data_IF_216791885742
#
_entry.id   IF_216791885742
#
_cell.length_a   1.000
_cell.length_b   1.000
_cell.length_c   1.000
_cell.angle_alpha   90.00
_cell.angle_beta   90.00
_cell.angle_gamma   90.00
#
_symmetry.space_group_name_H-M   'P 1'
#
loop_
_entity.id
_entity.type
_entity.pdbx_description
1 polymer ?
#
# COMPACT_ATOMS: atom_id res chain seq x y z
N UNK A 1 -7.10 -19.27 20.08
CA UNK A 1 -7.43 -19.76 18.78
C UNK A 1 -7.82 -18.82 17.83
N UNK A 2 -9.57 -18.26 18.33
CA UNK A 2 -10.16 -17.46 18.02
C UNK A 2 -9.43 -16.18 17.03
N UNK A 3 -8.57 -15.19 17.76
CA UNK A 3 -7.78 -14.15 17.47
C UNK A 3 -6.67 -14.49 16.74
N UNK A 4 -6.29 -15.16 16.35
CA UNK A 4 -5.26 -15.64 15.08
C UNK A 4 -6.15 -15.73 13.51
N UNK A 5 -7.40 -16.10 13.73
CA UNK A 5 -8.21 -15.96 12.45
C UNK A 5 -8.71 -14.39 12.06
N UNK A 6 -9.31 -13.59 13.21
CA UNK A 6 -9.44 -12.57 13.23
C UNK A 6 -8.19 -11.74 12.89
N UNK A 7 -6.86 -11.95 13.09
CA UNK A 7 -5.86 -11.14 13.04
C UNK A 7 -5.62 -11.05 11.47
N UNK A 8 -5.83 -12.52 10.75
CA UNK A 8 -5.42 -13.14 9.68
C UNK A 8 -6.22 -12.66 8.27
N UNK A 9 -7.40 -12.52 9.09
CA UNK A 9 -8.67 -12.09 8.19
C UNK A 9 -8.54 -10.59 7.99
N UNK A 10 -8.18 -9.96 9.06
CA UNK A 10 -7.69 -8.39 8.76
C UNK A 10 -6.42 -8.06 7.79
N UNK A 11 -5.81 -8.70 8.10
CA UNK A 11 -4.34 -8.72 7.05
C UNK A 11 -4.97 -9.09 5.65
N UNK A 12 -5.43 -9.98 5.42
CA UNK A 12 -6.12 -10.31 4.26
C UNK A 12 -6.98 -9.44 3.51
N UNK A 13 -7.82 -8.70 4.45
CA UNK A 13 -8.53 -7.07 3.77
C UNK A 13 -7.54 -6.12 3.35
N UNK A 14 -6.62 -6.00 4.70
CA UNK A 14 -6.02 -4.78 4.13
C UNK A 14 -4.92 -4.62 2.94
N UNK A 15 -3.85 -6.00 2.90
CA UNK A 15 -3.50 -6.64 1.70
C UNK A 15 -4.54 -6.14 -0.08
N UNK A 16 -6.00 -6.62 -0.11
CA UNK A 16 -6.46 -7.02 -0.87
C UNK A 16 -6.89 -5.40 -1.39
N UNK A 17 -7.23 -4.65 -0.52
CA UNK A 17 -7.73 -3.13 -0.70
C UNK A 17 -6.28 -2.27 -0.95
N UNK A 18 -4.94 -2.62 -0.77
CA UNK A 18 -3.90 -2.05 -0.89
C UNK A 18 -3.21 -3.05 -2.60
N UNK A 19 -3.84 -3.48 -2.50
CA UNK A 19 -3.59 -3.98 -4.50
C UNK A 19 -4.55 -3.39 -5.10
N UNK A 20 -5.51 -3.08 -4.41
CA UNK A 20 -6.90 -2.58 -5.45
C UNK A 20 -6.29 -1.12 -5.56
N UNK A 21 -5.90 -0.02 -4.89
CA UNK A 21 -5.01 1.38 -4.72
C UNK A 21 -3.96 0.81 -5.69
N UNK A 22 -2.98 0.14 -5.44
CA UNK A 22 -1.65 -0.05 -6.01
C UNK A 22 -1.67 -0.66 -8.09
N UNK A 23 -2.60 -1.24 -7.82
CA UNK A 23 -3.32 -1.80 -9.88
C UNK A 23 -3.89 -0.54 -10.29
N UNK A 24 -4.79 0.28 -9.25
CA UNK A 24 -5.26 1.45 -10.11
C UNK A 24 -4.35 2.86 -10.29
N UNK A 25 -3.12 2.65 -9.96
CA UNK A 25 -2.31 3.75 -9.78
C UNK A 25 -1.39 3.11 -10.91
N UNK A 26 -1.21 1.80 -10.87
CA UNK A 26 -0.40 1.35 -11.87
C UNK A 26 -1.56 2.02 -13.69
N UNK A 27 -2.55 1.56 -13.68
CA UNK A 27 -3.66 1.26 -14.99
C UNK A 27 -3.54 2.94 -15.18
N UNK A 28 -3.71 3.83 -14.20
CA UNK A 28 -3.20 5.45 -14.73
C UNK A 28 -1.92 5.49 -15.18
N UNK A 29 -0.63 4.99 -14.77
CA UNK A 29 0.45 5.29 -15.61
C UNK A 29 0.37 4.64 -16.58
N UNK A 30 -0.10 3.52 -17.07
CA UNK A 30 -0.01 2.98 -18.71
C UNK A 30 -1.25 3.51 -19.28
N UNK A 31 -1.71 3.55 -18.94
CA UNK A 31 -3.29 4.26 -19.74
C UNK A 31 -3.08 5.48 -20.01
N UNK A 32 -2.41 6.96 -19.65
CA UNK A 32 -1.96 8.21 -19.95
C UNK A 32 -0.38 7.76 -20.93
N UNK A 33 0.20 6.80 -20.58
CA UNK A 33 2.02 6.89 -21.38
C UNK A 33 2.65 7.85 -21.30
N UNK A 34 2.49 7.76 -20.05
CA UNK A 34 2.94 9.35 -18.88
C UNK A 34 4.56 9.04 -18.77
N UNK A 35 5.26 8.12 -18.84
CA UNK A 35 6.66 7.70 -18.78
C UNK A 35 6.88 7.76 -19.93
N UNK A 36 6.25 7.29 -21.42
CA UNK A 36 6.82 7.62 -22.47
C UNK A 36 6.58 9.04 -22.93
N UNK A 37 5.58 9.63 -22.78
CA UNK A 37 5.63 11.04 -22.91
C UNK A 37 7.05 12.01 -22.17
N UNK A 38 6.53 11.61 -21.21
CA UNK A 38 7.95 12.55 -19.93
C UNK A 38 9.74 12.01 -20.78
N UNK A 39 9.54 11.07 -21.46
CA UNK A 39 11.06 10.36 -22.03
C UNK A 39 10.83 11.04 -23.23
N UNK A 40 10.37 11.25 -24.07
CA UNK A 40 10.08 11.95 -25.68
C UNK A 40 10.27 12.96 -25.37
N UNK A 41 10.90 13.80 -24.31
CA UNK A 41 10.71 14.93 -24.26
C UNK A 41 9.35 16.03 -24.69
N UNK A 42 8.34 15.16 -25.15
CA UNK A 42 7.17 15.75 -25.76
C UNK A 42 6.22 16.78 -24.78
N UNK A 43 6.13 18.03 -25.08
CA UNK A 43 5.00 18.41 -24.97
C UNK A 43 3.72 18.43 -23.47
N UNK A 44 4.72 18.25 -22.26
CA UNK A 44 2.83 18.09 -21.57
C UNK A 44 1.79 19.01 -21.50
N UNK A 45 0.54 18.29 -21.99
CA UNK A 45 -0.98 19.20 -21.65
C UNK A 45 -1.07 19.12 -20.27
N UNK A 46 -1.89 20.40 -20.26
CA UNK A 46 -2.18 20.96 -18.60
C UNK A 46 -3.20 19.92 -18.53
N UNK A 47 -3.48 18.58 -18.97
CA UNK A 47 -4.21 17.49 -18.25
C UNK A 47 -3.52 16.33 -17.92
N UNK A 48 -2.26 16.07 -18.62
CA UNK A 48 -0.80 15.21 -17.80
C UNK A 48 -0.41 15.70 -17.12
N UNK A 49 -0.37 17.37 -17.13
CA UNK A 49 0.21 17.66 -15.66
C UNK A 49 -0.69 17.60 -14.84
N UNK A 50 -2.35 17.83 -14.83
CA UNK A 50 -2.92 17.17 -13.48
C UNK A 50 -3.21 16.12 -13.01
N UNK A 51 -2.97 15.22 -14.11
CA UNK A 51 -2.70 13.44 -13.78
C UNK A 51 -1.38 13.85 -13.26
N UNK A 52 -0.79 13.98 -13.44
CA UNK A 52 0.84 13.44 -12.53
C UNK A 52 0.86 13.96 -11.36
N UNK A 53 0.42 15.03 -11.38
CA UNK A 53 0.56 15.77 -9.91
C UNK A 53 -0.71 15.03 -8.95
N UNK A 54 -2.02 14.32 -9.34
CA UNK A 54 -2.59 13.59 -8.58
C UNK A 54 -1.85 12.74 -8.63
N UNK A 55 -1.02 11.69 -9.36
CA UNK A 55 -1.02 10.53 -9.06
C UNK A 55 0.53 10.62 -7.81
N UNK A 56 1.32 11.66 -7.94
CA UNK A 56 2.78 11.82 -7.23
C UNK A 56 2.03 12.50 -6.09
N UNK A 57 0.76 13.18 -5.86
CA UNK A 57 0.22 13.58 -4.82
C UNK A 57 -0.24 12.50 -3.94
N UNK A 58 -0.91 11.34 -4.20
CA UNK A 58 -1.38 10.25 -3.87
C UNK A 58 -0.53 9.42 -3.97
N UNK A 59 0.48 9.16 -4.37
CA UNK A 59 1.92 8.75 -3.27
C UNK A 59 2.35 9.12 -2.58
N UNK A 60 2.70 10.21 -2.58
CA UNK A 60 2.96 10.85 -1.31
C UNK A 60 2.46 11.13 0.00
N UNK A 61 1.19 10.81 -0.56
CA UNK A 61 0.06 11.37 0.98
C UNK A 61 -0.38 9.94 1.14
N UNK A 62 0.13 8.68 0.66
CA UNK A 62 0.09 7.37 1.16
C UNK A 62 0.59 6.89 2.34
N UNK A 63 0.31 6.84 3.50
CA UNK A 63 1.07 5.92 4.57
C UNK A 63 1.55 4.63 4.55
N UNK A 64 2.04 3.95 3.55
CA UNK A 64 1.87 2.90 3.28
C UNK A 64 2.79 2.83 4.13
N UNK A 65 4.32 3.11 3.96
CA UNK A 65 5.42 2.26 4.74
C UNK A 65 5.10 2.44 6.52
N UNK A 66 4.38 3.81 7.01
CA UNK A 66 3.63 3.49 8.28
C UNK A 66 2.88 2.07 8.61
N UNK A 67 1.92 1.83 7.79
CA UNK A 67 1.34 1.20 7.55
C UNK A 67 1.72 -0.33 7.53
N UNK A 68 2.79 -0.42 6.74
CA UNK A 68 3.02 -1.34 7.07
C UNK A 68 4.38 -1.88 8.11
N UNK A 69 4.98 -0.49 8.48
CA UNK A 69 5.49 -0.71 10.12
C UNK A 69 4.74 -0.89 11.36
N UNK A 70 3.44 -0.52 11.81
CA UNK A 70 2.74 -0.46 12.23
C UNK A 70 2.72 -2.12 12.57
N UNK A 71 2.18 -2.71 11.32
CA UNK A 71 1.46 -4.35 10.70
C UNK A 71 2.53 -5.58 11.45
N UNK A 72 3.89 -4.64 11.00
CA UNK A 72 5.37 -5.39 11.25
C UNK A 72 5.79 -5.35 12.91
N UNK A 73 5.38 -4.11 13.44
CA UNK A 73 5.44 -4.43 14.82
C UNK A 73 4.15 -5.02 15.52
N UNK A 74 2.55 -5.04 15.62
CA UNK A 74 2.48 -5.20 15.68
C UNK A 74 2.19 -6.81 15.90
N UNK A 75 2.70 -7.56 14.59
CA UNK A 75 2.75 -8.59 14.61
C UNK A 75 3.72 -9.21 15.49
N UNK A 76 5.18 -9.02 15.69
CA UNK A 76 6.20 -9.22 16.95
C UNK A 76 5.52 -9.08 17.63
N UNK A 77 4.80 -7.94 18.57
CA UNK A 77 4.26 -8.09 19.52
C UNK A 77 2.88 -9.27 19.83
N UNK A 78 2.44 -9.50 18.98
CA UNK A 78 1.47 -10.73 18.92
C UNK A 78 2.18 -12.01 18.89
N UNK A 79 3.17 -12.58 18.69
CA UNK A 79 4.53 -13.89 18.47
C UNK A 79 4.91 -13.59 20.03
N UNK A 80 5.04 -12.38 20.52
CA UNK A 80 6.07 -12.23 21.80
C UNK A 80 4.71 -12.57 22.81
N UNK A 81 3.73 -12.06 22.89
CA UNK A 81 2.74 -12.26 23.87
C UNK A 81 2.53 -13.93 23.92
N UNK A 82 1.85 -14.29 22.68
CA UNK A 82 1.95 -16.23 22.53
C UNK A 82 3.13 -17.09 23.02
N UNK A 83 4.43 -16.69 22.58
CA UNK A 83 5.22 -17.14 23.37
C UNK A 83 5.67 -17.18 24.81
N UNK A 84 4.95 -15.95 24.91
CA UNK A 84 4.74 -15.46 26.91
C UNK A 84 3.46 -16.68 27.47
N UNK A 85 2.33 -16.54 26.97
CA UNK A 85 1.20 -17.29 27.48
C UNK A 85 1.32 -18.77 27.26
N UNK A 86 2.48 -18.83 26.61
CA UNK A 86 2.83 -20.63 26.21
C UNK A 86 3.87 -20.82 27.00
N UNK A 87 4.75 -19.69 27.64
CA UNK A 87 5.50 -20.42 28.46
C UNK A 87 5.02 -20.35 30.18
N UNK A 88 3.87 -19.29 30.24
CA UNK A 88 3.18 -19.37 31.45
C UNK A 88 2.15 -20.44 32.28
N UNK A 89 1.77 -21.59 30.77
CA UNK A 89 0.61 -22.10 30.94
C UNK A 89 1.42 -23.82 31.03
#
# INVERSE_FOLDING_TARGET
>A
RPVWYVGTIGYCFFFLYRYGISKKRKRTVDGFRLIEKLKSDAPLSDEDRKVILYLLSSIKASLEDINYAIIFLLSIAAIVADLILTAMG
#
